data_IF_948618637365
#
_entry.id   IF_948618637365
#
_cell.length_a   1.000
_cell.length_b   1.000
_cell.length_c   1.000
_cell.angle_alpha   90.00
_cell.angle_beta   90.00
_cell.angle_gamma   90.00
#
_symmetry.space_group_name_H-M   'P 1'
#
loop_
_entity.id
_entity.type
_entity.pdbx_description
1 polymer ?
#
# COMPACT_ATOMS: atom_id res chain seq x y z
N UNK A 1 -18.71 -24.66 11.00
CA UNK A 1 -19.42 -22.86 11.02
C UNK A 1 -19.52 -22.64 9.48
N UNK A 2 -20.25 -22.22 9.08
CA UNK A 2 -20.35 -21.69 7.45
C UNK A 2 -19.79 -20.33 7.42
N UNK A 3 -18.68 -20.00 6.85
CA UNK A 3 -18.74 -18.52 6.11
C UNK A 3 -19.85 -17.92 6.12
N UNK A 4 -19.75 -17.29 6.82
CA UNK A 4 -21.22 -15.90 6.38
C UNK A 4 -20.50 -15.18 5.08
N UNK A 5 -20.55 -15.20 4.07
CA UNK A 5 -19.95 -13.93 3.50
C UNK A 5 -20.46 -12.78 3.84
N UNK A 6 -19.67 -12.06 4.27
CA UNK A 6 -19.74 -10.36 4.59
C UNK A 6 -20.16 -10.07 3.74
N UNK A 7 -21.21 -9.27 3.23
CA UNK A 7 -21.74 -8.43 2.24
C UNK A 7 -21.26 -6.97 2.55
N UNK A 8 -21.55 -6.13 1.17
CA UNK A 8 -21.39 -4.77 1.66
C UNK A 8 -22.01 -4.04 2.53
N UNK A 9 -23.41 -4.58 2.53
CA UNK A 9 -24.74 -3.85 3.15
C UNK A 9 -24.56 -4.15 4.41
N UNK A 10 -23.38 -5.24 5.04
CA UNK A 10 -23.38 -5.15 6.42
C UNK A 10 -21.93 -3.83 7.12
N UNK A 11 -21.43 -3.04 6.08
CA UNK A 11 -20.42 -1.99 6.19
C UNK A 11 -21.00 -1.06 7.00
N UNK A 12 -20.55 -0.20 7.93
CA UNK A 12 -20.61 1.38 8.03
C UNK A 12 -20.25 2.44 7.71
N UNK A 13 -20.65 2.77 6.16
CA UNK A 13 -20.55 3.35 5.12
C UNK A 13 -19.96 4.94 5.33
N UNK A 14 -20.62 5.54 6.44
CA UNK A 14 -20.10 6.54 7.33
C UNK A 14 -18.83 6.33 7.74
N UNK A 15 -18.25 5.44 8.19
CA UNK A 15 -16.65 5.55 9.20
C UNK A 15 -15.99 5.61 8.32
N UNK A 16 -15.08 6.98 7.91
CA UNK A 16 -14.15 7.36 7.26
C UNK A 16 -13.27 5.90 6.69
N UNK A 17 -12.67 5.59 7.75
CA UNK A 17 -11.79 4.38 7.91
C UNK A 17 -12.67 3.06 6.71
N UNK A 18 -13.97 2.45 6.73
CA UNK A 18 -14.68 1.69 5.75
C UNK A 18 -14.73 2.11 4.28
N UNK A 19 -15.07 3.64 4.02
CA UNK A 19 -15.00 4.48 3.14
C UNK A 19 -13.53 4.24 2.52
N UNK A 20 -12.51 4.78 2.81
CA UNK A 20 -11.11 4.82 2.36
C UNK A 20 -10.54 3.69 1.94
N UNK A 21 -10.29 2.02 3.02
CA UNK A 21 -10.88 0.97 2.83
C UNK A 21 -11.12 0.33 1.20
N UNK A 22 -12.52 0.81 1.03
CA UNK A 22 -13.36 0.54 0.18
C UNK A 22 -12.83 1.05 -0.99
N UNK A 23 -12.44 2.74 -1.29
CA UNK A 23 -12.02 3.32 -2.50
C UNK A 23 -10.35 2.77 -2.45
N UNK A 24 -9.72 3.01 -2.15
CA UNK A 24 -8.79 1.84 -2.07
C UNK A 24 -8.76 0.36 -2.76
N UNK A 25 -9.52 -0.62 -2.26
CA UNK A 25 -9.70 -1.94 -3.11
C UNK A 25 -10.56 -1.70 -4.25
N UNK A 26 -11.31 -0.49 -4.30
CA UNK A 26 -12.07 -0.32 -5.99
C UNK A 26 -10.81 -0.02 -6.93
N UNK A 27 -10.31 0.88 -6.36
CA UNK A 27 -8.80 1.53 -7.21
C UNK A 27 -8.06 -0.24 -7.39
N UNK A 28 -8.01 -1.03 -6.52
CA UNK A 28 -6.91 -2.38 -6.66
C UNK A 28 -7.39 -2.92 -7.64
N UNK A 29 -8.85 -2.94 -7.87
CA UNK A 29 -9.90 -3.78 -8.61
C UNK A 29 -9.98 -3.14 -10.09
N UNK A 30 -9.86 -2.25 -10.26
CA UNK A 30 -10.29 -1.70 -11.39
C UNK A 30 -8.84 -2.07 -12.34
N UNK A 31 -9.26 -2.18 -13.63
CA UNK A 31 -7.87 -2.93 -14.59
C UNK A 31 -7.15 -1.79 -14.93
N UNK A 32 -7.81 -0.44 -14.92
CA UNK A 32 -7.08 0.45 -16.07
C UNK A 32 -5.80 1.10 -15.09
N UNK A 33 -5.91 0.90 -13.41
CA UNK A 33 -4.21 1.44 -12.67
C UNK A 33 -3.83 0.57 -12.25
N UNK A 34 -4.19 -1.14 -12.75
CA UNK A 34 -3.33 -2.09 -12.32
C UNK A 34 -2.71 -2.56 -13.34
N UNK A 35 -3.24 -2.23 -14.86
CA UNK A 35 -2.54 -2.67 -16.26
C UNK A 35 -1.01 -1.42 -16.19
N UNK A 36 -1.18 -0.04 -15.54
CA UNK A 36 -0.34 0.56 -15.75
C UNK A 36 0.85 0.09 -14.80
N UNK A 37 0.63 -0.82 -13.54
CA UNK A 37 1.98 -1.44 -12.89
C UNK A 37 2.39 -2.60 -13.28
N UNK A 38 2.25 -2.57 -14.70
CA UNK A 38 2.89 -4.23 -15.52
C UNK A 38 3.82 -3.49 -16.15
N UNK A 39 4.31 -2.27 -16.77
CA UNK A 39 4.56 -1.34 -17.08
C UNK A 39 6.15 -1.29 -16.31
N UNK A 40 7.87 -1.84 -16.50
CA UNK A 40 8.57 -2.04 -16.56
C UNK A 40 9.03 -0.01 -16.27
N UNK A 41 9.29 0.26 -15.31
CA UNK A 41 10.20 2.07 -15.14
C UNK A 41 11.60 2.07 -15.82
N UNK A 42 12.22 2.62 -17.12
CA UNK A 42 12.93 2.85 -17.27
C UNK A 42 14.14 3.50 -16.19
N UNK A 43 15.08 3.65 -16.27
CA UNK A 43 15.81 3.81 -15.28
C UNK A 43 16.00 5.72 -15.11
N UNK A 44 15.75 5.90 -15.85
CA UNK A 44 15.38 7.81 -15.92
C UNK A 44 14.11 7.99 -15.61
N UNK A 45 13.09 7.36 -15.91
CA UNK A 45 11.50 7.32 -15.33
C UNK A 45 11.77 7.09 -13.47
N UNK A 46 12.76 6.48 -13.03
CA UNK A 46 12.96 5.93 -11.84
C UNK A 46 12.89 7.48 -11.35
N UNK A 47 13.98 8.08 -11.46
CA UNK A 47 14.94 9.26 -11.00
C UNK A 47 14.08 10.45 -11.27
N UNK A 48 13.19 10.43 -12.44
CA UNK A 48 12.03 11.62 -12.38
C UNK A 48 11.11 11.08 -11.20
N UNK A 49 10.69 10.06 -11.06
CA UNK A 49 9.31 9.13 -9.86
C UNK A 49 9.77 10.00 -8.91
N UNK A 50 11.35 9.68 -8.30
CA UNK A 50 11.63 9.95 -6.76
C UNK A 50 11.78 11.49 -7.15
N UNK A 51 12.38 11.92 -7.78
CA UNK A 51 12.41 13.38 -7.18
C UNK A 51 11.59 14.45 -7.48
N UNK A 52 9.76 13.71 -8.04
CA UNK A 52 8.57 14.26 -8.19
C UNK A 52 7.67 13.75 -6.83
N UNK A 53 8.20 12.58 -6.14
CA UNK A 53 7.62 12.50 -4.64
C UNK A 53 8.30 13.17 -3.77
N UNK A 54 9.82 13.60 -4.14
CA UNK A 54 10.21 14.52 -3.64
C UNK A 54 9.62 15.47 -2.88
N UNK A 55 9.66 16.34 -4.41
CA UNK A 55 9.11 17.57 -4.27
C UNK A 55 7.49 17.59 -3.52
N UNK A 56 6.61 16.51 -3.80
CA UNK A 56 5.26 16.81 -3.23
C UNK A 56 5.46 16.19 -1.70
N UNK A 57 6.33 15.39 -0.88
CA UNK A 57 6.66 15.80 0.12
C UNK A 57 7.18 16.65 0.83
N UNK A 58 7.84 17.53 0.16
CA UNK A 58 8.06 18.88 0.56
C UNK A 58 7.02 20.00 0.25
N UNK A 59 6.17 19.64 -0.23
CA UNK A 59 4.75 20.48 0.17
C UNK A 59 4.42 21.15 1.02
N UNK A 60 3.90 22.37 1.87
CA UNK A 60 3.27 22.72 2.21
C UNK A 60 1.98 22.72 3.03
N UNK A 61 1.59 21.51 1.71
CA UNK A 61 -0.01 21.25 2.06
C UNK A 61 -0.18 20.51 3.11
N UNK A 62 -1.48 20.95 4.29
CA UNK A 62 -1.59 19.74 5.20
C UNK A 62 -2.87 18.94 4.99
N UNK A 63 -3.20 17.49 4.93
CA UNK A 63 -3.75 16.60 4.55
C UNK A 63 -4.77 16.22 6.15
N UNK A 64 -5.75 15.43 6.21
CA UNK A 64 -6.14 14.50 6.89
C UNK A 64 -5.22 13.76 7.24
N UNK A 65 -5.13 13.61 8.65
CA UNK A 65 -4.27 12.53 9.10
C UNK A 65 -4.81 11.30 8.80
N UNK A 66 -3.50 10.44 8.57
CA UNK A 66 -3.24 9.09 7.96
C UNK A 66 -4.14 7.93 8.89
N UNK A 67 -5.13 7.29 8.27
CA UNK A 67 -5.68 6.08 8.59
C UNK A 67 -5.36 4.69 8.80
N UNK A 68 -3.96 4.45 8.57
CA UNK A 68 -3.38 3.04 8.25
C UNK A 68 -3.21 2.11 9.53
N UNK A 69 -3.00 2.50 10.39
CA UNK A 69 -3.36 2.03 11.77
C UNK A 69 -4.83 1.25 11.69
N UNK A 70 -5.88 2.07 11.45
CA UNK A 70 -7.39 1.70 12.10
C UNK A 70 -8.08 1.25 10.73
N UNK A 71 -7.19 1.30 9.49
CA UNK A 71 -7.66 0.40 8.70
C UNK A 71 -6.97 -1.03 8.81
N UNK A 72 -5.71 -1.09 9.20
CA UNK A 72 -5.30 -2.35 9.50
C UNK A 72 -5.91 -3.45 10.40
N UNK A 73 -6.64 -2.18 11.55
CA UNK A 73 -7.05 -2.87 12.85
C UNK A 73 -8.41 -3.56 11.79
N UNK A 74 -8.83 -2.84 11.13
CA UNK A 74 -10.47 -3.16 10.28
C UNK A 74 -10.42 -4.02 9.34
N UNK A 75 -8.88 -4.35 8.16
CA UNK A 75 -9.28 -5.33 7.48
C UNK A 75 -8.83 -6.70 7.56
N UNK A 76 -7.99 -6.62 9.21
CA UNK A 76 -7.73 -7.59 10.29
C UNK A 76 -9.36 -8.65 10.91
N UNK A 77 -10.30 -7.45 10.72
CA UNK A 77 -11.88 -8.47 10.92
C UNK A 77 -11.91 -9.36 9.93
N UNK A 78 -11.57 -9.07 8.89
CA UNK A 78 -12.07 -10.12 7.58
C UNK A 78 -10.92 -11.13 7.14
N UNK A 79 -9.51 -11.62 8.70
CA UNK A 79 -9.14 -12.55 8.41
C UNK A 79 -9.67 -13.51 9.54
N UNK A 80 -10.27 -14.89 8.75
CA UNK A 80 -10.49 -15.85 9.71
C UNK A 80 -9.66 -16.24 10.42
N UNK A 81 -9.48 -16.90 11.78
CA UNK A 81 -8.59 -17.51 12.41
C UNK A 81 -7.74 -18.43 12.00
N UNK A 82 -8.02 -19.25 11.28
CA UNK A 82 -8.21 -20.91 10.99
C UNK A 82 -7.99 -20.41 8.97
N UNK A 83 -7.64 -19.24 8.86
CA UNK A 83 -7.09 -19.07 7.57
C UNK A 83 -5.15 -19.22 7.18
N UNK A 84 -5.27 -19.86 5.87
CA UNK A 84 -3.57 -19.76 5.71
C UNK A 84 -3.34 -18.32 5.96
N UNK A 85 -4.13 -17.16 5.25
CA UNK A 85 -3.82 -15.53 5.24
C UNK A 85 -3.40 -15.05 7.05
N UNK A 86 -4.04 -15.70 8.08
CA UNK A 86 -3.84 -15.73 9.79
C UNK A 86 -2.48 -16.43 9.73
N UNK A 87 -2.26 -17.78 9.68
CA UNK A 87 -0.81 -18.19 9.52
C UNK A 87 0.31 -17.22 8.86
N UNK A 88 -0.08 -16.71 8.03
CA UNK A 88 1.04 -16.21 7.14
C UNK A 88 1.50 -14.39 8.19
N UNK A 89 0.46 -13.76 8.49
CA UNK A 89 0.08 -13.01 9.05
C UNK A 89 0.10 -12.30 10.65
N UNK A 90 0.17 -13.71 10.89
CA UNK A 90 -0.10 -13.09 12.44
C UNK A 90 1.54 -13.38 13.25
N UNK A 91 2.50 -14.14 12.17
CA UNK A 91 3.58 -13.94 13.42
C UNK A 91 4.47 -12.18 12.90
N UNK A 92 3.86 -11.70 12.51
CA UNK A 92 4.81 -10.07 12.12
C UNK A 92 3.41 -9.17 13.05
N UNK A 93 2.56 -9.41 13.63
CA UNK A 93 1.39 -8.89 13.84
C UNK A 93 2.25 -7.91 15.02
N UNK A 94 3.11 -8.37 16.04
CA UNK A 94 3.96 -7.64 16.92
C UNK A 94 4.25 -6.37 16.62
N UNK A 95 5.45 -6.82 15.16
CA UNK A 95 5.96 -5.88 14.55
C UNK A 95 5.55 -5.06 13.95
N UNK A 96 4.59 -5.01 13.75
CA UNK A 96 3.26 -4.09 12.76
C UNK A 96 3.10 -3.24 13.65
N UNK A 97 2.74 -4.10 14.73
CA UNK A 97 1.84 -2.71 15.68
C UNK A 97 2.87 -1.86 16.27
N UNK A 98 4.61 -2.23 16.75
CA UNK A 98 5.69 -1.27 16.84
C UNK A 98 6.29 -0.93 15.57
N UNK A 99 6.10 -0.58 14.47
CA UNK A 99 5.81 0.28 12.98
C UNK A 99 5.20 1.48 13.35
N UNK A 100 3.95 0.86 13.19
CA UNK A 100 2.06 1.77 13.06
C UNK A 100 2.65 2.82 14.14
N UNK A 101 3.03 2.39 15.40
CA UNK A 101 2.73 3.09 16.70
C UNK A 101 3.82 4.12 16.42
N UNK A 102 4.93 4.56 15.41
CA UNK A 102 6.18 5.13 15.62
C UNK A 102 6.17 5.49 14.22
N UNK A 103 5.53 5.38 13.23
CA UNK A 103 5.00 6.02 11.73
C UNK A 103 5.03 8.06 12.74
N UNK A 104 6.09 8.54 11.31
CA UNK A 104 5.80 10.12 11.60
C UNK A 104 4.43 9.91 10.81
N UNK A 105 3.78 11.12 11.28
CA UNK A 105 3.00 11.75 10.40
C UNK A 105 2.86 13.10 10.09
N UNK A 106 4.23 13.59 9.58
CA UNK A 106 4.16 15.16 9.74
C UNK A 106 4.40 15.46 8.26
N UNK A 107 4.05 14.49 7.64
CA UNK A 107 5.18 14.85 5.73
C UNK A 107 3.67 14.60 5.18
N UNK A 108 3.23 15.03 4.15
CA UNK A 108 2.49 15.05 3.04
C UNK A 108 2.63 13.65 2.47
N UNK A 109 1.59 12.49 2.30
CA UNK A 109 1.97 11.16 1.19
C UNK A 109 0.62 10.84 0.20
N UNK A 110 1.54 10.51 -1.03
CA UNK A 110 0.50 10.80 -2.01
C UNK A 110 0.24 9.05 -2.83
N UNK A 111 1.00 7.78 -2.10
CA UNK A 111 1.39 7.03 -2.99
C UNK A 111 0.00 5.71 -2.96
N UNK A 112 -1.06 6.22 -3.25
CA UNK A 112 -2.10 5.14 -3.65
C UNK A 112 -2.28 4.66 -5.25
N UNK A 113 -1.35 5.76 -5.88
CA UNK A 113 -1.77 5.70 -7.00
C UNK A 113 -0.50 6.19 -8.04
N UNK A 114 0.41 5.89 -8.79
CA UNK A 114 1.29 6.22 -9.92
C UNK A 114 0.49 6.08 -11.29
N UNK A 115 -0.03 6.84 -11.97
CA UNK A 115 -0.47 6.66 -12.96
C UNK A 115 0.47 6.67 -14.27
N UNK A 116 1.33 5.53 -14.53
CA UNK A 116 2.23 6.14 -16.18
C UNK A 116 0.73 6.00 -17.30
N UNK A 117 0.57 7.35 -17.48
CA UNK A 117 -0.20 7.92 -19.24
C UNK A 117 0.57 7.74 -19.79
N UNK A 118 -0.52 7.68 -21.22
CA UNK A 118 0.38 7.34 -22.66
C UNK A 118 1.26 8.30 -22.84
N UNK A 119 1.46 9.39 -22.25
CA UNK A 119 2.67 10.27 -22.33
C UNK A 119 4.15 10.50 -21.44
N UNK A 120 3.81 9.43 -20.66
CA UNK A 120 4.85 9.17 -19.90
C UNK A 120 4.43 9.73 -18.74
N UNK A 121 3.82 11.12 -18.47
CA UNK A 121 3.26 11.59 -17.12
C UNK A 121 2.89 10.92 -16.24
N UNK A 122 3.29 11.31 -15.08
CA UNK A 122 2.78 10.12 -13.96
C UNK A 122 1.69 11.15 -13.13
N UNK A 123 0.48 10.58 -13.31
CA UNK A 123 -0.52 11.13 -12.25
C UNK A 123 -0.55 10.66 -10.61
N UNK A 124 -0.35 11.55 -9.68
CA UNK A 124 -0.65 10.89 -8.67
C UNK A 124 -2.10 11.00 -8.38
N UNK A 125 -3.25 9.88 -8.01
CA UNK A 125 -4.35 10.30 -7.89
C UNK A 125 -4.56 11.04 -6.12
N UNK A 126 -4.68 12.16 -6.09
CA UNK A 126 -4.89 12.90 -5.20
C UNK A 126 -6.07 12.65 -3.91
N UNK A 127 -6.81 11.50 -4.63
CA UNK A 127 -8.19 11.49 -3.74
C UNK A 127 -7.60 10.35 -2.38
N UNK A 128 -6.46 10.10 -2.53
CA UNK A 128 -5.72 9.23 -1.23
C UNK A 128 -4.86 10.32 -0.05
N UNK A 129 -4.81 11.59 -0.73
CA UNK A 129 -3.66 12.25 0.02
C UNK A 129 -4.11 12.12 1.68
N UNK A 130 -3.02 12.17 2.16
CA UNK A 130 -2.76 12.23 3.89
C UNK A 130 -1.56 12.37 4.34
N UNK A 131 -1.67 12.94 5.85
CA UNK A 131 -0.76 13.38 6.60
C UNK A 131 0.28 12.13 6.74
N UNK A 132 1.17 11.18 6.99
CA UNK A 132 1.83 10.20 7.22
C UNK A 132 3.20 10.03 7.13
N UNK A 133 3.84 9.24 6.73
CA UNK A 133 5.41 9.03 6.86
C UNK A 133 5.76 8.76 5.64
N UNK A 134 7.16 9.54 5.27
CA UNK A 134 7.53 9.15 3.73
C UNK A 134 7.97 7.67 3.80
N UNK A 135 8.49 7.10 4.56
CA UNK A 135 8.87 5.45 4.24
C UNK A 135 7.77 4.71 3.79
N UNK A 136 6.57 4.99 4.20
CA UNK A 136 5.62 3.87 4.23
C UNK A 136 4.80 4.52 2.31
N UNK A 137 5.08 5.90 2.01
CA UNK A 137 5.26 6.07 0.52
C UNK A 137 6.01 5.58 -0.65
N UNK A 138 7.38 5.88 -0.14
CA UNK A 138 8.70 5.50 -0.97
C UNK A 138 8.37 3.69 -1.12
N UNK A 139 7.90 2.89 0.37
CA UNK A 139 7.80 1.35 0.15
C UNK A 139 6.52 1.07 -0.61
N UNK A 140 5.47 1.79 -0.33
CA UNK A 140 4.45 1.43 -1.62
C UNK A 140 5.10 1.38 -2.52
N UNK A 141 5.66 2.48 -3.06
CA UNK A 141 5.52 3.02 -4.77
C UNK A 141 6.75 1.60 -5.02
N UNK A 142 7.66 1.31 -4.22
CA UNK A 142 8.55 0.24 -5.01
C UNK A 142 7.96 -0.81 -4.58
N UNK A 143 7.08 -0.96 -3.44
CA UNK A 143 6.23 -2.36 -3.91
C UNK A 143 5.27 -2.58 -5.19
N UNK A 144 4.31 -1.59 -4.89
CA UNK A 144 3.19 -1.76 -5.99
C UNK A 144 3.78 -1.77 -7.37
N UNK A 145 4.94 -0.94 -7.83
CA UNK A 145 5.81 -0.71 -9.12
C UNK A 145 6.06 -2.03 -9.34
N UNK A 146 6.57 -3.06 -8.50
CA UNK A 146 7.35 -4.01 -8.41
C UNK A 146 9.06 -3.83 -8.86
N UNK A 147 9.18 -3.04 -8.37
CA UNK A 147 10.69 -2.42 -8.39
C UNK A 147 12.01 -3.83 -8.56
N UNK A 148 12.95 -3.89 -9.67
CA UNK A 148 13.88 -4.57 -8.85
C UNK A 148 15.05 -3.84 -7.46
N UNK A 149 15.84 -4.78 -6.99
CA UNK A 149 16.56 -4.33 -5.65
C UNK A 149 17.49 -2.99 -6.45
N UNK A 150 18.20 -3.52 -7.57
CA UNK A 150 18.82 -1.92 -8.15
C UNK A 150 17.64 -0.97 -8.45
N UNK A 151 16.63 -1.25 -9.13
CA UNK A 151 15.88 -0.32 -9.45
C UNK A 151 15.33 0.66 -7.92
N UNK A 152 14.95 0.30 -6.83
CA UNK A 152 15.12 0.54 -5.39
C UNK A 152 15.87 1.45 -4.79
N UNK A 153 17.40 0.68 -5.18
CA UNK A 153 18.28 1.72 -4.83
C UNK A 153 18.36 3.08 -5.62
N UNK A 154 18.48 2.91 -6.72
CA UNK A 154 18.38 4.26 -8.08
C UNK A 154 17.02 5.00 -7.34
N UNK A 155 15.97 4.46 -7.18
CA UNK A 155 14.90 5.26 -6.53
C UNK A 155 15.28 6.18 -5.41
N UNK A 156 15.92 5.29 -4.67
CA UNK A 156 16.14 5.79 -2.96
C UNK A 156 17.59 6.79 -3.19
N UNK A 157 18.51 6.75 -3.45
CA UNK A 157 19.60 7.45 -4.39
C UNK A 157 19.22 8.86 -4.86
N UNK A 158 18.18 8.77 -5.30
CA UNK A 158 17.33 10.47 -6.10
C UNK A 158 16.14 10.49 -5.38
N UNK A 159 15.47 10.15 -4.43
CA UNK A 159 14.57 10.76 -4.03
C UNK A 159 14.86 11.88 -2.88
N UNK A 160 15.80 11.98 -1.91
CA UNK A 160 16.50 12.72 -0.56
C UNK A 160 16.81 11.51 0.41
N UNK A 161 17.87 11.90 1.79
CA UNK A 161 17.70 12.01 2.90
C UNK A 161 16.44 10.97 3.45
N UNK A 162 16.79 9.24 3.70
CA UNK A 162 16.27 8.11 4.08
C UNK A 162 16.83 7.36 5.52
N UNK A 163 16.03 6.96 5.97
CA UNK A 163 16.34 5.99 6.80
C UNK A 163 16.53 4.53 6.60
N UNK A 164 17.46 3.68 5.89
CA UNK A 164 16.99 2.70 5.44
C UNK A 164 16.67 1.24 6.50
N UNK A 165 16.82 1.26 7.46
CA UNK A 165 16.44 0.47 8.14
C UNK A 165 14.32 0.68 9.20
N UNK A 166 14.09 2.08 8.74
CA UNK A 166 12.87 2.17 8.56
C UNK A 166 11.80 1.99 7.04
N UNK A 167 12.59 2.47 6.15
CA UNK A 167 12.25 2.30 4.32
C UNK A 167 12.45 0.78 4.88
N UNK A 168 12.98 -0.41 4.99
CA UNK A 168 12.69 -1.68 5.18
C UNK A 168 11.35 -2.46 6.30
N UNK A 169 11.05 -1.41 7.42
CA UNK A 169 10.35 -1.50 8.21
C UNK A 169 8.89 -1.55 7.66
N UNK A 170 9.24 -0.36 6.54
CA UNK A 170 7.80 0.47 5.90
C UNK A 170 7.70 -0.90 5.13
N UNK A 171 8.74 -1.45 4.34
CA UNK A 171 8.11 -2.50 3.17
C UNK A 171 7.49 -3.28 3.73
N UNK A 172 7.89 -3.72 5.03
CA UNK A 172 6.87 -4.72 5.90
C UNK A 172 5.68 -4.72 5.90
N UNK A 173 5.61 -3.31 6.71
CA UNK A 173 4.21 -2.70 6.67
C UNK A 173 3.24 -2.89 5.38
N UNK A 174 4.06 -2.47 4.73
CA UNK A 174 3.03 -2.37 3.04
C UNK A 174 3.15 -3.95 2.75
N UNK A 175 3.76 -4.55 2.77
CA UNK A 175 3.56 -6.05 2.44
C UNK A 175 2.19 -6.31 3.29
N UNK A 176 2.53 -6.36 4.54
CA UNK A 176 1.30 -7.07 5.38
C UNK A 176 -0.07 -6.65 5.44
N UNK A 177 -0.08 -5.04 4.84
CA UNK A 177 -1.39 -4.20 4.67
C UNK A 177 -2.11 -4.69 2.97
N UNK A 178 -0.80 -4.64 2.21
CA UNK A 178 -1.54 -5.52 1.00
C UNK A 178 -2.22 -6.50 0.96
N UNK A 179 -1.57 -7.59 1.61
CA UNK A 179 -1.98 -8.83 1.73
C UNK A 179 -4.03 -9.10 2.47
N UNK A 180 -4.16 -7.71 3.72
CA UNK A 180 -4.72 -7.55 4.23
C UNK A 180 -5.97 -7.33 3.22
N UNK A 181 -5.47 -6.25 1.93
CA UNK A 181 -6.51 -5.77 1.76
C UNK A 181 -6.86 -6.51 0.37
N UNK A 182 -6.30 -7.40 -0.31
CA UNK A 182 -6.40 -8.43 -0.91
C UNK A 182 -7.37 -9.70 -0.69
N UNK A 183 -7.18 -10.15 1.03
CA UNK A 183 -7.90 -10.85 1.54
C UNK A 183 -9.06 -10.11 1.91
N UNK A 184 -9.61 -8.66 1.77
CA UNK A 184 -10.52 -8.23 1.85
C UNK A 184 -11.44 -8.01 0.29
N UNK A 185 -10.16 -7.62 -0.31
CA UNK A 185 -10.91 -7.61 -1.20
C UNK A 185 -11.96 -9.30 -2.32
N UNK A 186 -11.05 -10.17 -1.90
CA UNK A 186 -11.78 -11.49 -2.28
C UNK A 186 -13.04 -11.59 -0.90
N UNK A 187 -12.96 -11.33 0.19
CA UNK A 187 -14.07 -11.76 0.67
C UNK A 187 -15.41 -10.76 1.00
N UNK A 188 -15.17 -9.66 0.20
CA UNK A 188 -16.38 -8.38 -0.08
C UNK A 188 -16.95 -8.29 -1.64
N UNK A 189 -15.98 -9.01 -2.62
CA UNK A 189 -16.34 -9.10 -4.23
C UNK A 189 -16.05 -10.15 -4.64
N UNK A 190 -15.47 -11.52 -3.66
CA UNK A 190 -15.74 -12.64 -4.60
C UNK A 190 -14.55 -12.92 -5.96
N UNK A 191 -14.12 -11.95 -5.23
CA UNK A 191 -13.06 -11.68 -7.13
C UNK A 191 -11.41 -11.92 -6.26
N UNK A 192 -11.38 -13.30 -6.20
CA UNK A 192 -9.60 -13.59 -5.66
C UNK A 192 -8.59 -12.75 -6.92
N UNK A 193 -8.07 -11.97 -6.05
CA UNK A 193 -7.10 -11.38 -6.68
C UNK A 193 -5.75 -12.45 -6.80
N UNK A 194 -5.90 -13.53 -7.86
CA UNK A 194 -4.60 -14.08 -8.31
C UNK A 194 -4.18 -13.36 -9.13
N UNK A 195 -3.15 -12.25 -8.51
CA UNK A 195 -2.40 -11.39 -9.51
C UNK A 195 -1.05 -11.95 -8.98
N UNK A 196 -0.13 -11.30 -10.23
CA UNK A 196 1.25 -11.57 -10.19
C UNK A 196 1.70 -10.52 -8.78
N UNK A 197 1.53 -9.59 -8.47
CA UNK A 197 1.40 -8.65 -7.26
C UNK A 197 0.97 -9.22 -6.15
N UNK A 198 0.08 -10.26 -6.02
CA UNK A 198 -0.29 -10.57 -4.51
C UNK A 198 0.78 -11.66 -4.44
N UNK A 199 0.84 -12.84 -5.25
CA UNK A 199 1.76 -13.66 -5.00
C UNK A 199 3.27 -13.73 -4.45
N UNK A 200 3.33 -11.97 -5.19
CA UNK A 200 5.19 -11.67 -5.01
C UNK A 200 5.11 -11.01 -4.10
N UNK A 201 4.03 -10.45 -3.14
CA UNK A 201 3.68 -9.49 -2.21
C UNK A 201 3.83 -10.80 -0.60
N UNK A 202 3.08 -11.77 -1.18
CA UNK A 202 2.58 -12.97 -0.42
C UNK A 202 4.65 -13.66 0.10
N UNK A 203 5.34 -13.63 -1.20
CA UNK A 203 6.05 -14.20 -0.89
C UNK A 203 7.14 -13.96 -0.17
N UNK A 204 7.31 -11.85 0.28
CA UNK A 204 7.98 -10.91 1.08
C UNK A 204 7.60 -11.34 2.38
N UNK A 205 6.26 -11.77 2.72
CA UNK A 205 6.26 -12.47 4.21
C UNK A 205 6.51 -14.01 4.66
N UNK A 206 6.90 -14.42 3.37
CA UNK A 206 7.12 -15.31 4.01
C UNK A 206 8.55 -16.04 4.04
N UNK A 207 9.75 -15.23 3.68
CA UNK A 207 10.92 -15.33 3.86
C UNK A 207 11.53 -14.71 4.99
N UNK A 208 11.64 -15.98 6.07
CA UNK A 208 11.78 -15.61 7.30
C UNK A 208 13.48 -15.50 7.54
#
# INVERSE_FOLDING_TARGET
MTQENMNLENLNLQDPVVKKVLARANCLLSNESFTALQNEFSNEEIVILAQKILELHNQKETFDKNLIAREVKFLRTFVPKNSQIFALINPWFKKINQILAKMNDTRPNYGWVILRNKDQSADFNQNFREMGDKHWDLALFCIINNLSLEQEELFLNNYDEYYLSYFENHKLLVSYYLVLLFNFCESIYGKGLNTKLFQKVKSKLQLK
#
